data_IF_815155663595
#
_entry.id   IF_815155663595
#
_cell.length_a   1.000
_cell.length_b   1.000
_cell.length_c   1.000
_cell.angle_alpha   90.00
_cell.angle_beta   90.00
_cell.angle_gamma   90.00
#
_symmetry.space_group_name_H-M   'P 1'
#
loop_
_entity.id
_entity.type
_entity.pdbx_description
1 polymer ?
#
# COMPACT_ATOMS: atom_id res chain seq x y z
N UNK A 1 5.58 -8.14 -10.16
CA UNK A 1 5.96 -6.82 -10.42
C UNK A 1 6.64 -6.17 -11.00
N UNK A 2 6.51 -5.07 -11.65
CA UNK A 2 7.15 -4.75 -13.05
C UNK A 2 7.18 -3.18 -12.75
N UNK A 3 8.25 -2.05 -12.99
CA UNK A 3 8.59 -1.01 -12.70
C UNK A 3 8.39 -0.31 -13.82
N UNK A 4 7.40 0.60 -14.78
CA UNK A 4 7.46 1.42 -16.04
C UNK A 4 8.26 2.50 -15.99
N UNK A 5 9.13 2.99 -16.91
CA UNK A 5 9.75 4.82 -17.20
C UNK A 5 9.03 4.65 -18.30
N UNK A 6 7.68 5.86 -18.17
CA UNK A 6 7.65 6.52 -19.48
C UNK A 6 8.28 7.44 -19.99
N UNK A 7 8.06 8.17 -21.49
CA UNK A 7 9.29 9.01 -22.07
C UNK A 7 8.67 10.52 -21.81
N UNK A 8 7.25 10.18 -21.53
CA UNK A 8 6.67 11.13 -20.88
C UNK A 8 7.28 12.18 -19.17
N UNK A 9 8.14 11.39 -18.69
CA UNK A 9 8.28 11.55 -17.64
C UNK A 9 7.38 10.78 -16.48
N UNK A 10 6.73 10.12 -16.71
CA UNK A 10 6.05 9.48 -15.92
C UNK A 10 6.09 8.33 -15.80
N UNK A 11 6.27 7.67 -14.30
CA UNK A 11 6.62 6.43 -13.53
C UNK A 11 5.28 5.69 -12.95
N UNK A 12 4.95 4.33 -13.26
CA UNK A 12 4.40 3.71 -13.27
C UNK A 12 4.96 2.49 -12.48
N UNK A 13 4.40 1.76 -11.06
CA UNK A 13 4.76 0.34 -10.35
C UNK A 13 3.16 0.03 -10.60
N UNK A 14 3.31 -1.17 -11.76
CA UNK A 14 2.42 -2.01 -12.02
C UNK A 14 2.33 -3.95 -11.45
N UNK A 15 0.86 -3.78 -10.50
CA UNK A 15 1.25 -5.20 -10.02
C UNK A 15 1.14 -6.61 -11.19
N UNK A 16 1.36 -7.25 -10.73
CA UNK A 16 0.51 -8.45 -11.75
C UNK A 16 -0.65 -8.89 -12.27
N UNK A 17 -1.08 -9.14 -13.37
CA UNK A 17 -2.51 -8.87 -13.48
C UNK A 17 -3.54 -9.59 -12.40
N UNK A 18 -3.19 -10.63 -11.93
CA UNK A 18 -3.73 -11.58 -11.04
C UNK A 18 -4.10 -10.36 -10.34
N UNK A 19 -3.09 -9.76 -9.67
CA UNK A 19 -3.15 -8.75 -8.75
C UNK A 19 -4.25 -7.91 -8.89
N UNK A 20 -4.00 -6.94 -10.24
CA UNK A 20 -4.57 -5.96 -10.91
C UNK A 20 -5.94 -6.18 -10.60
N UNK A 21 -6.80 -7.75 -10.75
CA UNK A 21 -7.89 -7.82 -10.62
C UNK A 21 -8.62 -7.68 -9.25
N UNK A 22 -7.98 -8.29 -8.44
CA UNK A 22 -8.26 -7.96 -7.03
C UNK A 22 -8.57 -6.14 -6.45
N UNK A 23 -7.99 -5.81 -7.07
CA UNK A 23 -7.58 -3.76 -6.66
C UNK A 23 -9.36 -3.49 -7.71
N UNK A 24 -10.16 -2.17 -6.64
CA UNK A 24 -10.89 -1.89 -6.77
C UNK A 24 -10.57 -0.44 -8.06
N UNK A 25 -11.91 -0.55 -8.61
CA UNK A 25 -11.46 0.65 -9.82
C UNK A 25 -10.78 1.88 -9.69
N UNK A 26 -11.04 2.62 -8.89
CA UNK A 26 -10.64 3.68 -8.05
C UNK A 26 -9.21 3.86 -7.84
N UNK A 27 -8.89 2.93 -6.90
CA UNK A 27 -7.62 2.22 -6.57
C UNK A 27 -6.29 1.90 -7.86
N UNK A 28 -7.05 1.41 -8.93
CA UNK A 28 -5.92 1.33 -10.25
C UNK A 28 -5.51 2.26 -10.70
N UNK A 29 -6.40 3.55 -10.62
CA UNK A 29 -5.77 4.67 -11.16
C UNK A 29 -4.47 4.97 -10.00
N UNK A 30 -4.98 4.96 -9.07
CA UNK A 30 -3.70 6.03 -7.61
C UNK A 30 -2.35 5.28 -8.08
N UNK A 31 -2.27 3.61 -8.86
CA UNK A 31 -0.82 3.16 -9.19
C UNK A 31 -0.37 3.78 -10.70
N UNK A 32 -1.19 4.46 -11.08
CA UNK A 32 -0.96 4.39 -12.72
C UNK A 32 -0.28 5.24 -12.91
N UNK A 33 0.08 6.35 -12.79
CA UNK A 33 1.13 8.03 -13.00
C UNK A 33 1.38 8.09 -11.75
N UNK A 34 2.81 8.43 -11.71
CA UNK A 34 2.99 9.27 -10.66
C UNK A 34 4.16 10.15 -11.77
N UNK A 35 4.23 11.83 -11.69
CA UNK A 35 5.27 12.49 -12.32
C UNK A 35 6.03 12.99 -11.63
N UNK A 36 7.36 13.58 -11.47
CA UNK A 36 8.29 13.77 -10.91
C UNK A 36 8.94 13.11 -9.96
N UNK A 37 10.54 13.60 -10.11
CA UNK A 37 11.48 12.81 -9.45
C UNK A 37 12.54 14.05 -8.93
N UNK A 38 13.16 13.87 -7.39
CA UNK A 38 13.40 14.93 -7.20
C UNK A 38 15.35 15.06 -7.88
N UNK A 39 15.64 15.76 -7.95
CA UNK A 39 17.14 16.06 -8.35
C UNK A 39 17.94 15.87 -7.38
N UNK A 40 19.02 14.93 -7.56
CA UNK A 40 19.78 14.17 -6.40
C UNK A 40 21.06 14.34 -6.29
N UNK A 41 21.35 14.75 -7.67
CA UNK A 41 23.31 14.96 -8.34
C UNK A 41 22.73 15.95 -9.59
N UNK A 42 23.78 16.23 -10.17
CA UNK A 42 24.02 17.07 -11.51
C UNK A 42 23.09 16.14 -12.30
N UNK A 43 21.91 16.65 -12.74
CA UNK A 43 21.10 15.66 -14.27
C UNK A 43 20.96 14.42 -13.66
N UNK A 44 20.45 13.99 -12.68
CA UNK A 44 20.49 12.57 -11.98
C UNK A 44 19.21 12.84 -11.15
N UNK A 45 18.26 12.02 -11.34
CA UNK A 45 16.96 11.93 -10.39
C UNK A 45 16.44 10.62 -10.02
N UNK A 46 16.28 10.30 -8.75
CA UNK A 46 15.94 9.72 -7.84
C UNK A 46 14.21 8.96 -8.21
N UNK A 47 13.89 8.21 -9.19
CA UNK A 47 12.51 7.77 -9.33
C UNK A 47 11.24 7.13 -8.29
N UNK A 48 12.44 6.34 -7.82
CA UNK A 48 11.60 5.59 -6.69
C UNK A 48 12.94 4.60 -5.83
N UNK A 49 12.85 4.23 -4.62
CA UNK A 49 13.22 3.03 -4.25
C UNK A 49 12.56 1.99 -3.37
N UNK A 50 12.96 0.65 -3.75
CA UNK A 50 12.24 -0.02 -3.64
C UNK A 50 13.37 -0.95 -2.41
N UNK A 51 12.52 -1.24 -1.20
CA UNK A 51 12.81 -1.87 -0.26
C UNK A 51 12.55 -3.07 0.19
N UNK A 52 13.67 -4.17 0.55
CA UNK A 52 13.57 -5.58 0.58
C UNK A 52 14.35 -5.98 2.15
N UNK A 53 13.46 -6.60 3.53
CA UNK A 53 14.10 -6.61 4.66
C UNK A 53 14.52 -7.42 4.77
N UNK A 54 15.78 -7.85 5.42
CA UNK A 54 16.25 -9.04 5.26
C UNK A 54 15.48 -10.14 5.92
N UNK A 55 14.45 -10.04 6.99
CA UNK A 55 13.37 -10.91 7.64
C UNK A 55 12.09 -11.50 6.55
N UNK A 56 12.32 -10.19 5.82
CA UNK A 56 10.99 -10.72 4.40
C UNK A 56 11.47 -11.66 3.27
N UNK A 57 12.59 -11.64 3.24
CA UNK A 57 13.30 -12.53 2.00
C UNK A 57 12.89 -13.52 2.11
N UNK A 58 12.41 -14.41 1.05
CA UNK A 58 12.43 -15.82 0.92
C UNK A 58 13.37 -16.16 -0.31
N UNK A 59 13.53 -17.80 -0.23
CA UNK A 59 14.79 -18.43 -1.21
C UNK A 59 13.79 -18.57 -2.33
N UNK A 60 14.67 -17.70 -3.48
CA UNK A 60 14.79 -17.51 -4.81
C UNK A 60 14.43 -18.83 -5.44
N UNK A 61 14.21 -19.33 -6.47
CA UNK A 61 14.33 -20.54 -7.53
C UNK A 61 15.60 -20.68 -7.71
N UNK A 62 15.84 -21.93 -8.46
CA UNK A 62 17.24 -22.10 -8.49
C UNK A 62 17.63 -21.41 -10.13
N UNK A 63 16.48 -21.62 -10.72
CA UNK A 63 16.33 -21.26 -11.80
C UNK A 63 15.77 -19.91 -12.86
N UNK A 64 16.76 -19.12 -12.31
CA UNK A 64 16.20 -17.70 -13.17
C UNK A 64 16.53 -17.17 -14.53
N UNK A 65 15.77 -16.78 -15.07
CA UNK A 65 16.53 -16.10 -16.48
C UNK A 65 17.73 -15.74 -16.38
N UNK A 66 18.78 -15.92 -17.39
CA UNK A 66 20.27 -15.26 -17.59
C UNK A 66 20.19 -13.86 -17.39
N UNK A 67 18.96 -13.18 -18.41
CA UNK A 67 18.86 -11.54 -17.79
C UNK A 67 18.85 -11.24 -16.79
N UNK A 68 18.34 -11.90 -15.51
CA UNK A 68 18.16 -11.49 -14.08
C UNK A 68 19.89 -11.30 -13.19
N UNK A 69 19.71 -9.97 -12.56
CA UNK A 69 20.99 -9.83 -12.21
C UNK A 69 20.98 -9.77 -10.34
N UNK A 70 21.40 -10.62 -10.32
CA UNK A 70 21.71 -10.65 -8.78
C UNK A 70 23.08 -9.56 -7.74
N UNK A 71 21.97 -9.59 -7.05
CA UNK A 71 22.29 -8.24 -5.83
C UNK A 71 22.44 -9.40 -4.75
N UNK A 72 23.74 -9.00 -4.00
CA UNK A 72 24.32 -9.66 -2.32
C UNK A 72 22.51 -9.09 -1.45
N UNK A 73 22.48 -10.15 -0.59
CA UNK A 73 21.32 -10.39 0.38
C UNK A 73 22.04 -9.30 1.59
N UNK A 74 20.79 -8.29 1.96
CA UNK A 74 21.45 -7.86 3.10
C UNK A 74 21.56 -8.29 4.40
N UNK A 75 22.51 -7.72 5.21
CA UNK A 75 22.95 -8.52 6.54
C UNK A 75 21.64 -8.51 7.48
N UNK A 76 22.08 -9.37 8.56
CA UNK A 76 20.81 -9.39 9.46
C UNK A 76 20.70 -7.78 10.14
N UNK A 77 19.62 -7.97 10.40
CA UNK A 77 18.79 -6.48 11.16
C UNK A 77 19.33 -4.70 9.93
N UNK A 78 19.16 -5.42 8.63
CA UNK A 78 19.05 -4.33 7.58
C UNK A 78 18.01 -4.93 6.45
N UNK A 79 17.94 -3.91 5.30
CA UNK A 79 17.28 -3.99 4.28
C UNK A 79 18.10 -3.54 3.35
N UNK A 80 17.63 -4.02 2.23
CA UNK A 80 18.25 -3.96 0.51
C UNK A 80 17.58 -2.85 0.16
N UNK A 81 17.97 -1.69 -0.12
CA UNK A 81 17.60 -0.52 -1.10
C UNK A 81 17.64 -0.80 -2.50
N UNK A 82 17.24 -0.64 -3.23
CA UNK A 82 17.11 -0.39 -4.61
C UNK A 82 16.34 1.22 -5.45
N UNK A 83 17.36 1.79 -5.68
CA UNK A 83 17.03 3.29 -6.17
C UNK A 83 16.97 2.97 -7.93
N UNK A 84 16.26 3.29 -8.20
CA UNK A 84 15.48 3.70 -9.66
C UNK A 84 15.92 4.89 -10.37
N UNK A 85 17.22 4.97 -10.66
CA UNK A 85 17.74 6.60 -10.91
C UNK A 85 17.58 6.67 -12.58
N UNK A 86 17.06 7.68 -12.97
CA UNK A 86 17.23 8.47 -14.40
C UNK A 86 18.71 9.96 -14.96
N UNK A 87 19.29 8.69 -15.46
CA UNK A 87 20.43 10.27 -15.92
C UNK A 87 19.94 11.34 -17.19
N UNK A 88 20.32 12.13 -17.01
CA UNK A 88 20.20 12.60 -19.03
C UNK A 88 21.53 12.69 -19.86
N UNK A 89 22.14 11.93 -18.86
CA UNK A 89 23.55 11.80 -19.59
C UNK A 89 24.26 10.27 -19.35
N UNK A 90 24.59 9.84 -20.56
CA UNK A 90 25.39 8.49 -20.09
C UNK A 90 26.37 8.50 -19.36
N UNK A 91 26.67 6.94 -18.88
CA UNK A 91 28.46 7.00 -18.25
C UNK A 91 28.07 7.42 -16.64
N UNK A 92 27.69 7.75 -16.33
CA UNK A 92 27.25 8.05 -14.68
C UNK A 92 28.13 6.76 -13.50
N UNK A 93 29.27 6.58 -13.58
CA UNK A 93 29.94 5.63 -12.88
C UNK A 93 29.04 5.16 -11.50
N UNK A 94 28.95 6.57 -11.09
CA UNK A 94 29.24 6.56 -9.40
C UNK A 94 27.32 7.20 -9.19
N UNK A 95 26.65 6.22 -8.45
CA UNK A 95 25.19 7.14 -7.97
C UNK A 95 25.51 8.23 -7.16
N UNK A 96 25.12 9.69 -7.15
CA UNK A 96 25.06 10.64 -6.53
C UNK A 96 24.60 10.74 -4.84
N UNK A 97 24.53 9.14 -4.40
CA UNK A 97 24.27 9.14 -3.39
C UNK A 97 25.40 8.02 -2.30
N UNK A 98 25.35 8.96 -1.52
CA UNK A 98 27.21 8.44 -0.88
C UNK A 98 26.57 6.64 -0.01
N UNK A 99 27.49 5.89 -0.76
CA UNK A 99 27.24 4.37 -0.24
C UNK A 99 26.60 3.12 -1.46
N UNK A 100 25.88 3.93 -2.13
CA UNK A 100 25.29 3.48 -3.26
C UNK A 100 26.09 2.82 -4.33
N UNK A 101 25.75 1.40 -5.18
CA UNK A 101 26.30 1.06 -5.89
C UNK A 101 25.44 0.63 -7.28
N UNK A 102 26.12 1.08 -8.13
CA UNK A 102 25.03 0.83 -9.98
C UNK A 102 25.16 -1.06 -10.07
N UNK A 103 23.96 -1.71 -9.69
CA UNK A 103 24.15 -2.90 -10.15
C UNK A 103 23.79 -3.30 -11.80
N UNK A 104 22.71 -2.19 -12.41
CA UNK A 104 22.21 -2.13 -14.00
C UNK A 104 21.97 -0.81 -14.75
N UNK A 105 22.76 -0.98 -15.88
CA UNK A 105 22.32 0.22 -16.78
C UNK A 105 21.69 -0.38 -18.27
N UNK A 106 21.04 0.28 -17.91
CA UNK A 106 19.74 0.54 -19.12
C UNK A 106 19.46 2.11 -20.11
N UNK A 107 20.09 1.35 -21.43
CA UNK A 107 20.04 2.42 -22.34
C UNK A 107 18.41 3.10 -22.20
N UNK A 108 18.50 4.69 -22.43
CA UNK A 108 16.88 4.86 -22.83
C UNK A 108 16.36 5.08 -24.15
N UNK A 109 15.60 5.22 -24.63
CA UNK A 109 14.89 5.96 -26.45
C UNK A 109 15.49 7.14 -26.33
N UNK A 110 16.32 7.80 -25.74
CA UNK A 110 16.82 9.15 -25.58
C UNK A 110 17.96 9.10 -25.08
N UNK A 111 18.40 10.46 -24.85
CA UNK A 111 20.13 10.91 -24.22
C UNK A 111 19.95 10.41 -22.93
N UNK A 112 20.84 9.93 -21.98
CA UNK A 112 20.74 9.11 -20.91
C UNK A 112 20.60 7.89 -20.55
N UNK A 113 20.28 7.30 -19.80
CA UNK A 113 20.57 6.02 -18.91
C UNK A 113 19.79 6.15 -17.64
N UNK A 114 18.86 4.84 -17.65
CA UNK A 114 18.59 4.64 -16.24
C UNK A 114 19.23 3.72 -15.47
N UNK A 115 19.08 3.46 -14.29
CA UNK A 115 20.15 2.84 -13.55
C UNK A 115 19.63 2.40 -12.32
N UNK A 116 19.93 1.09 -12.33
CA UNK A 116 19.68 0.38 -10.60
C UNK A 116 20.75 0.34 -9.59
N UNK A 117 20.71 1.34 -8.70
CA UNK A 117 21.47 1.32 -7.78
C UNK A 117 21.39 0.17 -6.69
N UNK A 118 22.02 0.04 -5.62
CA UNK A 118 21.71 -0.65 -4.69
C UNK A 118 22.55 -0.41 -3.33
N UNK A 119 21.79 -0.51 -2.06
CA UNK A 119 22.73 -0.47 -0.59
C UNK A 119 22.29 -1.29 0.14
N UNK A 120 23.23 -1.23 1.48
CA UNK A 120 22.64 -1.76 2.57
C UNK A 120 21.78 -1.05 3.06
N UNK A 121 20.45 -0.60 4.02
CA UNK A 121 21.06 0.36 4.52
C UNK A 121 20.18 -0.66 6.21
N UNK A 122 21.03 0.23 7.16
CA UNK A 122 21.09 -0.23 8.64
C UNK A 122 19.41 -0.40 8.99
N UNK A 123 18.66 -0.90 9.61
CA UNK A 123 17.54 -0.63 10.26
C UNK A 123 17.74 -0.52 11.64
N UNK A 124 16.81 0.14 12.47
CA UNK A 124 16.68 0.40 13.89
C UNK A 124 15.98 -0.64 14.10
N UNK A 125 16.43 -1.21 15.52
CA UNK A 125 15.19 -2.48 16.10
C UNK A 125 14.07 -1.69 16.57
N UNK A 126 13.01 -3.02 16.14
CA UNK A 126 11.76 -2.35 16.14
C UNK A 126 10.85 -1.62 14.79
N UNK A 127 12.24 -1.47 13.99
CA UNK A 127 11.69 -0.72 13.16
C UNK A 127 10.77 -1.50 11.46
N UNK A 128 10.36 -2.91 11.55
CA UNK A 128 9.96 -3.90 11.26
C UNK A 128 8.52 -4.00 11.89
N UNK A 129 8.34 -3.73 13.38
CA UNK A 129 7.21 -4.49 14.01
C UNK A 129 6.61 -2.85 13.82
N UNK A 130 7.20 -1.79 13.96
CA UNK A 130 6.62 -0.59 13.54
C UNK A 130 6.02 0.10 11.99
N UNK A 131 6.85 -0.20 11.40
CA UNK A 131 6.12 0.07 10.17
C UNK A 131 4.76 -1.31 9.36
N UNK A 132 4.89 -2.36 10.57
CA UNK A 132 3.64 -3.25 10.23
C UNK A 132 2.41 -2.67 11.17
N UNK A 133 2.88 -1.78 11.85
CA UNK A 133 1.77 -0.87 13.27
C UNK A 133 1.47 0.15 12.20
N UNK A 134 2.17 0.60 11.69
CA UNK A 134 1.61 1.98 10.55
C UNK A 134 0.77 1.51 9.79
N UNK A 135 1.55 0.68 9.00
CA UNK A 135 0.65 -0.05 8.16
C UNK A 135 -0.63 -1.02 8.02
N UNK A 136 -1.03 -1.16 9.53
CA UNK A 136 -2.15 -1.38 10.46
C UNK A 136 -3.30 -0.54 10.61
N UNK A 137 -2.61 0.88 11.28
CA UNK A 137 -3.36 1.40 11.62
C UNK A 137 -3.31 2.96 10.30
N UNK A 138 -2.90 3.12 9.47
CA UNK A 138 -2.60 4.03 8.65
C UNK A 138 -2.98 3.15 7.15
N UNK A 139 -4.38 3.39 6.93
CA UNK A 139 -4.73 3.54 5.26
C UNK A 139 -3.82 4.02 4.12
N UNK A 140 -3.43 5.04 4.84
CA UNK A 140 -2.15 5.76 3.91
C UNK A 140 -1.30 5.07 3.03
N UNK A 141 -0.61 3.74 4.09
CA UNK A 141 -0.01 2.90 2.98
C UNK A 141 -0.45 1.70 2.53
N UNK A 142 -1.10 2.39 0.74
CA UNK A 142 -1.71 1.37 0.16
C UNK A 142 -0.54 -0.05 0.15
N UNK A 143 -1.39 -1.21 0.20
CA UNK A 143 -0.72 -2.53 0.47
C UNK A 143 -2.27 -3.23 -0.58
N UNK A 144 -1.35 -4.49 -1.03
CA UNK A 144 -2.24 -5.19 -2.34
C UNK A 144 -0.94 -6.40 -2.16
N UNK A 145 -1.44 -7.04 -1.62
CA UNK A 145 -1.28 -8.73 -1.74
C UNK A 145 -2.13 -9.75 -2.53
N UNK A 146 -1.16 -10.72 -2.56
CA UNK A 146 -2.11 -11.90 -3.75
C UNK A 146 -2.61 -12.47 -2.94
N UNK A 147 -3.62 -12.12 -2.15
CA UNK A 147 -4.55 -12.95 -0.95
C UNK A 147 -5.42 -14.01 -2.29
N UNK A 148 -5.34 -15.47 -2.14
CA UNK A 148 -6.02 -16.18 -2.83
C UNK A 148 -5.32 -16.30 -4.18
N UNK A 149 -4.07 -16.10 -4.46
CA UNK A 149 -3.03 -15.98 -5.34
C UNK A 149 -1.62 -17.19 -5.11
N UNK A 150 -1.03 -17.57 -5.91
CA UNK A 150 0.04 -18.27 -6.02
C UNK A 150 1.32 -17.30 -5.33
N UNK A 151 1.28 -16.15 -5.53
CA UNK A 151 2.25 -14.88 -4.76
C UNK A 151 2.82 -14.98 -3.63
N UNK A 152 3.72 -15.56 -3.44
CA UNK A 152 4.51 -15.03 -2.28
C UNK A 152 4.30 -13.80 -1.34
N UNK A 153 4.02 -12.46 -1.55
CA UNK A 153 4.66 -11.73 -0.96
C UNK A 153 3.36 -10.19 -1.72
N UNK A 154 3.61 -9.04 -0.81
CA UNK A 154 2.31 -8.39 -1.44
C UNK A 154 3.30 -7.02 -1.25
N UNK A 155 2.88 -5.33 -1.24
CA UNK A 155 3.59 -4.46 -1.65
C UNK A 155 2.81 -3.46 -0.78
N UNK A 156 3.54 -2.33 0.05
CA UNK A 156 3.39 -1.59 0.43
C UNK A 156 4.22 -0.56 -0.02
N UNK A 157 3.44 0.73 -0.17
CA UNK A 157 3.62 2.25 -0.73
C UNK A 157 3.58 3.56 0.53
N UNK A 158 4.69 4.13 0.29
CA UNK A 158 5.01 5.24 1.23
C UNK A 158 5.48 6.27 0.37
N UNK A 159 6.03 7.51 0.94
CA UNK A 159 7.01 8.56 1.00
C UNK A 159 7.50 9.13 1.88
N UNK A 160 8.52 9.69 1.50
CA UNK A 160 9.60 9.98 2.72
C UNK A 160 9.07 11.70 3.00
N UNK A 161 9.61 11.89 3.92
CA UNK A 161 9.20 13.44 4.08
C UNK A 161 9.64 14.58 3.32
N UNK A 162 10.83 14.19 2.23
CA UNK A 162 10.98 14.82 1.11
C UNK A 162 10.37 14.78 -0.22
N UNK A 163 8.83 13.73 -0.01
CA UNK A 163 8.40 13.64 -1.20
C UNK A 163 9.01 12.70 -1.83
N UNK A 164 9.87 11.66 -1.88
CA UNK A 164 10.76 10.49 -2.32
C UNK A 164 9.54 9.05 -2.13
N UNK A 165 9.38 8.83 -3.33
CA UNK A 165 8.43 7.63 -3.19
C UNK A 165 9.04 6.57 -2.84
N UNK A 166 8.61 5.69 -2.15
CA UNK A 166 9.17 4.45 -1.55
C UNK A 166 8.46 3.37 -1.53
N UNK A 167 8.80 2.06 -2.10
CA UNK A 167 7.95 0.78 -2.23
C UNK A 167 8.82 -0.24 -1.22
N UNK A 168 7.65 -0.88 -0.39
CA UNK A 168 8.32 -2.23 0.30
C UNK A 168 7.70 -3.15 -0.40
N UNK A 169 8.38 -4.62 -0.69
CA UNK A 169 7.89 -5.75 -0.13
C UNK A 169 7.70 -6.43 1.12
N UNK A 170 6.80 -7.26 0.73
CA UNK A 170 6.32 -7.85 2.67
C UNK A 170 6.00 -9.27 1.95
N UNK A 171 6.40 -10.33 2.84
CA UNK A 171 5.75 -11.69 2.62
C UNK A 171 4.55 -11.79 2.92
N UNK A 172 3.98 -12.58 2.10
CA UNK A 172 2.50 -13.04 2.34
C UNK A 172 1.68 -13.12 3.81
N UNK A 173 2.67 -13.94 4.70
CA UNK A 173 2.43 -14.56 6.23
C UNK A 173 2.05 -13.05 6.81
N UNK A 174 3.15 -12.21 7.14
CA UNK A 174 3.21 -10.84 7.47
C UNK A 174 2.20 -10.12 7.30
N UNK A 175 1.59 -9.91 6.03
CA UNK A 175 0.31 -9.36 4.95
C UNK A 175 -0.70 -9.68 6.11
N UNK A 176 -0.81 -10.89 5.69
CA UNK A 176 -2.28 -11.84 6.47
C UNK A 176 -2.36 -11.64 7.89
N UNK A 177 -1.44 -11.57 8.85
CA UNK A 177 -1.44 -11.37 10.33
C UNK A 177 -1.78 -10.02 10.25
N UNK A 178 -1.63 -9.15 9.45
CA UNK A 178 -2.37 -7.82 9.34
C UNK A 178 -3.43 -7.55 9.34
N UNK A 179 -3.65 -8.12 8.44
CA UNK A 179 -5.74 -8.10 8.37
C UNK A 179 -6.83 -8.22 9.45
N UNK A 180 -5.91 -9.24 10.42
CA UNK A 180 -6.94 -9.61 11.73
C UNK A 180 -6.41 -8.37 12.67
N UNK A 181 -4.70 -7.95 12.56
CA UNK A 181 -4.69 -6.85 13.48
C UNK A 181 -5.41 -5.36 13.28
N UNK A 182 -5.39 -5.24 11.66
CA UNK A 182 -6.17 -3.99 11.14
C UNK A 182 -7.68 -3.72 11.72
N UNK A 183 -8.46 -4.81 12.07
CA UNK A 183 -9.67 -4.73 12.82
C UNK A 183 -9.61 -5.01 13.98
N UNK A 184 -8.42 -5.45 14.61
CA UNK A 184 -8.20 -5.54 16.17
C UNK A 184 -8.52 -4.02 16.94
N UNK A 185 -7.81 -2.81 15.90
CA UNK A 185 -7.85 -1.51 16.16
C UNK A 185 -9.12 -0.91 16.57
N UNK A 186 -9.96 -1.18 15.48
CA UNK A 186 -11.25 -0.71 15.23
C UNK A 186 -12.43 -1.30 16.59
N UNK A 187 -11.89 -2.53 17.13
CA UNK A 187 -12.25 -3.48 18.27
C UNK A 187 -12.42 -2.64 19.61
N UNK A 188 -11.05 -2.15 19.48
CA UNK A 188 -10.96 -1.26 21.02
C UNK A 188 -12.10 -0.34 21.08
N UNK A 189 -12.92 -0.01 20.56
CA UNK A 189 -13.48 0.95 20.61
C UNK A 189 -15.40 0.99 20.20
N UNK A 190 -15.26 -0.35 18.49
CA UNK A 190 -16.13 -0.78 18.35
C UNK A 190 -16.35 -2.40 18.93
N UNK A 191 -17.21 -2.87 19.43
CA UNK A 191 -17.56 -4.27 19.92
C UNK A 191 -17.39 -5.38 18.84
N UNK A 192 -18.47 -4.80 18.00
CA UNK A 192 -18.66 -5.85 16.94
C UNK A 192 -18.15 -5.27 15.57
N UNK A 193 -17.16 -5.54 14.62
CA UNK A 193 -16.24 -5.02 13.14
C UNK A 193 -15.94 -6.47 12.81
N UNK A 194 -16.26 -6.72 11.73
CA UNK A 194 -16.31 -7.74 10.77
C UNK A 194 -15.72 -7.64 9.06
N UNK A 195 -14.81 -8.29 8.45
CA UNK A 195 -14.64 -8.11 7.19
C UNK A 195 -16.02 -7.76 6.16
N UNK A 196 -16.19 -6.52 5.20
CA UNK A 196 -17.18 -6.38 4.24
C UNK A 196 -17.54 -7.76 3.53
N UNK A 197 -16.54 -9.00 3.64
CA UNK A 197 -16.82 -10.34 2.46
C UNK A 197 -18.30 -11.00 3.43
N UNK A 198 -18.40 -10.40 4.72
CA UNK A 198 -19.30 -10.89 5.55
C UNK A 198 -20.90 -10.49 5.60
N UNK A 199 -20.86 -9.31 5.11
CA UNK A 199 -21.80 -8.69 4.75
C UNK A 199 -23.08 -9.27 3.16
N UNK A 200 -23.87 -9.67 3.90
CA UNK A 200 -24.96 -10.06 2.83
C UNK A 200 -25.64 -9.47 1.83
N UNK A 201 -25.98 -8.06 2.23
CA UNK A 201 -26.93 -7.56 1.72
C UNK A 201 -26.65 -7.04 0.58
N UNK A 202 -27.77 -6.30 -0.52
CA UNK A 202 -26.76 -5.66 -1.58
C UNK A 202 -27.03 -3.96 -1.40
N UNK A 203 -25.54 -3.74 -1.22
CA UNK A 203 -25.24 -2.46 -1.27
C UNK A 203 -25.38 -1.32 -2.89
N UNK A 204 -26.66 -0.46 -2.64
CA UNK A 204 -26.43 0.58 -3.51
C UNK A 204 -25.05 1.10 -3.54
N UNK A 205 -24.18 0.42 -4.34
CA UNK A 205 -22.63 0.64 -4.66
C UNK A 205 -22.63 1.74 -6.05
N UNK A 206 -22.75 2.72 -5.73
CA UNK A 206 -23.11 3.71 -6.46
C UNK A 206 -21.64 4.86 -6.17
N UNK A 207 -21.45 4.34 -4.94
CA UNK A 207 -19.91 4.95 -4.18
C UNK A 207 -18.95 3.95 -3.64
N UNK A 208 -17.58 4.54 -3.87
CA UNK A 208 -16.46 3.09 -3.28
C UNK A 208 -16.73 3.78 -1.35
N UNK A 209 -17.19 2.70 -0.89
CA UNK A 209 -17.23 2.53 0.70
C UNK A 209 -16.28 2.39 1.25
N UNK A 210 -15.65 2.70 2.55
CA UNK A 210 -14.80 1.93 3.38
C UNK A 210 -15.35 1.03 4.47
N UNK A 211 -16.54 1.44 4.71
CA UNK A 211 -17.40 0.39 5.52
C UNK A 211 -19.22 0.67 5.75
N UNK A 212 -19.38 -0.08 6.12
CA UNK A 212 -21.47 -0.08 6.21
C UNK A 212 -21.36 -0.74 7.77
N UNK A 213 -21.92 0.50 8.21
CA UNK A 213 -22.54 0.70 9.31
C UNK A 213 -23.88 -0.09 9.98
N UNK A 214 -24.72 -0.85 10.24
CA UNK A 214 -25.57 -1.73 11.14
C UNK A 214 -26.05 -1.07 12.55
N UNK A 215 -27.30 -0.67 13.00
CA UNK A 215 -27.52 -0.28 14.17
C UNK A 215 -28.95 -0.96 14.01
N UNK A 216 -29.09 -2.16 14.74
CA UNK A 216 -30.32 -2.82 15.25
C UNK A 216 -31.06 -2.08 16.49
N UNK A 217 -32.61 -2.33 16.19
CA UNK A 217 -33.53 -1.25 17.22
C UNK A 217 -33.60 -1.33 18.66
N UNK A 218 -32.49 -2.41 19.13
CA UNK A 218 -32.17 -2.40 20.45
C UNK A 218 -30.88 -2.86 20.62
N UNK A 219 -30.05 -2.83 19.39
CA UNK A 219 -28.80 -3.84 19.01
C UNK A 219 -26.95 -3.09 19.38
N UNK A 220 -26.14 -3.53 19.55
CA UNK A 220 -24.84 -3.12 19.68
C UNK A 220 -24.44 -2.83 18.19
N UNK A 221 -24.07 -1.75 17.98
CA UNK A 221 -23.53 -1.57 16.62
C UNK A 221 -22.33 -2.14 15.92
N UNK A 222 -23.14 -2.72 14.51
CA UNK A 222 -21.59 -3.59 13.88
C UNK A 222 -21.05 -2.93 12.70
N UNK A 223 -19.63 -3.04 12.63
CA UNK A 223 -19.46 -2.12 11.44
C UNK A 223 -18.22 -3.43 10.67
N UNK A 224 -18.71 -3.20 9.25
CA UNK A 224 -18.04 -4.23 8.46
C UNK A 224 -17.31 -3.13 7.82
N UNK A 225 -16.03 -3.47 7.35
CA UNK A 225 -15.32 -2.98 6.58
C UNK A 225 -14.63 -3.64 5.64
N UNK A 226 -14.46 -2.76 4.83
CA UNK A 226 -13.17 -3.53 3.46
C UNK A 226 -12.20 -3.36 3.29
N UNK A 227 -11.39 -4.43 4.00
CA UNK A 227 -9.96 -4.32 3.75
C UNK A 227 -9.10 -4.47 2.67
N UNK A 228 -10.22 -3.82 1.84
CA UNK A 228 -9.05 -3.56 -0.05
C UNK A 228 -9.49 -1.98 -0.23
N UNK A 229 -10.21 -1.67 0.81
CA UNK A 229 -10.08 0.20 0.80
C UNK A 229 -9.10 0.65 1.51
N UNK A 230 -8.52 1.76 0.66
CA UNK A 230 -7.70 2.87 0.77
C UNK A 230 -8.33 3.91 2.41
N UNK A 231 -8.50 2.86 3.52
CA UNK A 231 -9.46 3.80 4.75
C UNK A 231 -8.01 4.08 5.87
N UNK A 232 -8.00 4.85 6.20
CA UNK A 232 -7.54 5.41 7.62
C UNK A 232 -8.17 5.05 8.62
N UNK A 233 -8.02 3.99 9.51
CA UNK A 233 -8.59 3.58 10.00
C UNK A 233 -9.18 4.20 11.23
N UNK A 234 -7.98 5.17 11.94
CA UNK A 234 -8.00 5.71 13.04
C UNK A 234 -9.65 6.96 12.58
N UNK A 235 -9.36 7.84 11.35
CA UNK A 235 -10.19 8.61 10.48
C UNK A 235 -11.50 7.83 10.82
N UNK A 236 -11.86 6.54 10.34
CA UNK A 236 -12.90 5.59 10.12
C UNK A 236 -13.45 5.69 11.19
N UNK A 237 -12.54 5.02 12.18
CA UNK A 237 -13.51 5.23 13.66
C UNK A 237 -13.52 6.72 14.35
N UNK A 238 -12.95 7.33 13.99
CA UNK A 238 -13.76 9.04 14.40
C UNK A 238 -15.15 9.74 13.64
N UNK A 239 -15.28 9.25 12.07
CA UNK A 239 -16.23 9.29 11.35
C UNK A 239 -17.34 8.07 12.44
N UNK A 240 -17.33 6.79 12.42
CA UNK A 240 -18.32 6.30 12.76
C UNK A 240 -18.90 6.48 14.20
N UNK A 241 -17.54 6.70 14.92
CA UNK A 241 -18.14 7.51 16.56
C UNK A 241 -19.16 8.57 16.44
N UNK A 242 -18.90 9.50 15.07
CA UNK A 242 -19.48 10.84 15.36
C UNK A 242 -20.60 10.13 14.15
N UNK A 243 -20.87 9.32 13.63
CA UNK A 243 -22.05 9.20 13.03
C UNK A 243 -22.98 8.58 14.07
N UNK A 244 -22.55 7.73 14.85
CA UNK A 244 -23.04 7.29 16.02
C UNK A 244 -23.99 7.90 17.63
N UNK A 245 -23.12 9.37 17.83
CA UNK A 245 -23.37 10.10 18.55
C UNK A 245 -24.90 11.07 17.75
N UNK A 246 -24.74 11.30 16.27
CA UNK A 246 -25.32 11.93 15.61
C UNK A 246 -26.79 11.29 15.53
N UNK A 247 -26.58 9.79 15.64
CA UNK A 247 -27.86 9.15 15.35
C UNK A 247 -28.62 8.70 17.18
N UNK A 248 -27.85 8.80 17.91
CA UNK A 248 -28.59 8.64 18.90
C UNK A 248 -28.93 10.07 20.02
N UNK A 249 -28.16 11.23 19.33
CA UNK A 249 -28.93 12.39 20.11
C UNK A 249 -30.08 13.10 18.60
N UNK A 250 -30.13 12.93 17.30
CA UNK A 250 -31.27 13.25 16.54
C UNK A 250 -31.92 12.47 15.60
N UNK A 251 -31.04 11.08 15.75
CA UNK A 251 -32.15 10.34 14.70
C UNK A 251 -31.32 10.16 13.67
N UNK A 252 -32.05 9.20 12.56
CA UNK A 252 -31.38 9.05 11.78
C UNK A 252 -31.55 9.77 10.41
N UNK A 253 -30.83 10.48 9.61
CA UNK A 253 -31.12 11.72 8.74
C UNK A 253 -31.44 10.67 7.44
N UNK A 254 -30.64 11.73 6.19
CA UNK A 254 -31.43 11.12 4.91
C UNK A 254 -30.00 9.92 4.18
N UNK A 255 -29.33 9.78 5.25
CA UNK A 255 -27.56 8.82 4.76
C UNK A 255 -28.28 7.37 5.44
N UNK A 256 -29.24 7.20 5.98
CA UNK A 256 -29.53 6.06 6.72
C UNK A 256 -30.54 5.72 6.13
N UNK A 257 -30.48 3.82 5.72
CA UNK A 257 -31.55 3.22 4.81
C UNK A 257 -32.24 2.13 6.25
N UNK A 258 -33.11 2.19 6.34
CA UNK A 258 -34.18 1.25 6.84
C UNK A 258 -34.25 -0.10 6.75
N UNK A 259 -33.77 -1.08 6.89
CA UNK A 259 -34.01 -2.48 6.66
C UNK A 259 -35.66 -3.07 6.85
N UNK A 260 -35.92 -4.26 6.51
CA UNK A 260 -37.19 -4.93 6.59
C UNK A 260 -37.45 -5.14 8.03
N UNK A 261 -36.17 -5.53 8.93
CA UNK A 261 -36.74 -6.03 10.39
C UNK A 261 -36.45 -4.76 11.17
N UNK A 262 -36.21 -3.59 10.78
CA UNK A 262 -36.30 -2.11 11.72
C UNK A 262 -34.64 -2.01 11.78
N UNK A 263 -33.58 -2.62 10.94
CA UNK A 263 -32.19 -1.99 11.52
C UNK A 263 -31.89 -0.98 10.94
N UNK A 264 -31.00 0.00 10.81
CA UNK A 264 -30.58 0.98 10.17
C UNK A 264 -29.44 0.43 10.09
N UNK A 265 -29.27 1.03 8.58
CA UNK A 265 -27.90 0.63 7.97
C UNK A 265 -27.51 2.27 6.89
N UNK A 266 -26.26 2.59 6.76
CA UNK A 266 -25.46 3.88 6.42
C UNK A 266 -24.13 3.20 5.87
N UNK A 267 -23.42 3.80 4.68
CA UNK A 267 -22.21 3.39 4.13
C UNK A 267 -21.24 4.74 4.53
N UNK A 268 -20.30 4.19 4.94
CA UNK A 268 -19.07 5.21 4.98
C UNK A 268 -18.04 5.42 3.76
N UNK A 269 -18.10 6.34 2.87
CA UNK A 269 -17.52 6.69 1.60
C UNK A 269 -16.15 6.83 2.31
N UNK A 270 -14.97 6.41 1.17
CA UNK A 270 -13.92 7.18 1.32
C UNK A 270 -13.36 8.40 0.81
N UNK A 271 -12.97 9.23 1.93
CA UNK A 271 -12.56 10.68 1.91
C UNK A 271 -11.39 10.85 0.80
N UNK A 272 -11.45 10.67 -0.70
CA UNK A 272 -10.01 10.98 -1.63
C UNK A 272 -9.64 12.34 -1.38
N UNK A 273 -8.59 12.19 -0.46
CA UNK A 273 -7.58 13.26 -0.89
C UNK A 273 -6.84 13.35 -1.73
#
# INVERSE_FOLDING_TARGET
MKISLHKDGNFQHGPTPEVRATLRPGDRHALDRWSGAPEIGKRVRLALILRFREAELRPAADNLDPRCTRLPSPPVGSLLGLAVLLSDAPGVDEPPIPGWTVAVRLPRGGPGEALLAWSHIAEEPGARESALEQMASLGAQWKWSARGSAEPFGWSHGETEDGLRTVSEWALDSLVDLGDQNLAYLRTRLPDVRPLTAYQRELPLHVELCAVLEVGGIGKPVLYVDDRARCNHEALLEDVLTVLSALNENGPDGGWDELEDGTLTTGIAVQHD
#
